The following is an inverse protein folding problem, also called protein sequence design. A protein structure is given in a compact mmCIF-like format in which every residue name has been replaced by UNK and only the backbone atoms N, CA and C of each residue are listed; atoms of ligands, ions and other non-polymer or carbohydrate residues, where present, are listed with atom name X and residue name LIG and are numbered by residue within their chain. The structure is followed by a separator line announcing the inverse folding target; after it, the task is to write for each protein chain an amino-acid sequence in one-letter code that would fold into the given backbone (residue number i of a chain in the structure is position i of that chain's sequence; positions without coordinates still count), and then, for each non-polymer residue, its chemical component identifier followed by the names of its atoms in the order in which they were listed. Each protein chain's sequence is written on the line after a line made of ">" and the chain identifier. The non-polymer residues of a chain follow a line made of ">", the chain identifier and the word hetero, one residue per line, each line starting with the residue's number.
data_IF_519985841292
#
_entry.id   IF_519985841292
#
_cell.length_a   1.000
_cell.length_b   1.000
_cell.length_c   1.000
_cell.angle_alpha   90.00
_cell.angle_beta   90.00
_cell.angle_gamma   90.00
#
_symmetry.space_group_name_H-M   'P 1'
#
loop_
_entity.id
_entity.type
_entity.pdbx_description
1 polymer ?
#
# COMPACT_ATOMS: atom_id res chain seq x y z
N UNK A 1 -1.84 -9.43 17.20
CA UNK A 1 -0.89 -8.10 16.72
C UNK A 1 -1.52 -7.72 15.37
N UNK A 2 -1.52 -8.21 14.42
CA UNK A 2 -1.38 -8.22 12.94
C UNK A 2 -3.16 -7.38 13.07
N UNK A 3 -4.27 -7.95 13.25
CA UNK A 3 -5.29 -7.15 13.64
C UNK A 3 -5.61 -6.13 13.78
N UNK A 4 -4.80 -6.16 14.90
CA UNK A 4 -4.99 -4.83 15.79
C UNK A 4 -4.19 -3.78 14.92
N UNK A 5 -3.10 -3.41 14.30
CA UNK A 5 -2.18 -3.10 13.36
C UNK A 5 -3.04 -2.58 12.22
N UNK A 6 -4.22 -3.51 11.73
CA UNK A 6 -5.14 -3.28 10.40
C UNK A 6 -5.85 -2.22 11.34
N UNK A 7 -6.62 -2.36 12.07
CA UNK A 7 -7.90 -2.12 12.63
C UNK A 7 -6.94 -0.51 13.02
N UNK A 8 -5.84 -0.11 13.31
CA UNK A 8 -5.22 1.34 13.93
C UNK A 8 -5.18 1.71 12.62
N UNK A 9 -4.12 1.00 10.95
CA UNK A 9 -4.45 1.52 10.02
C UNK A 9 -5.78 2.14 9.33
N UNK A 10 -7.06 1.06 9.41
CA UNK A 10 -8.62 1.29 8.89
C UNK A 10 -8.66 3.10 9.43
N UNK A 11 -8.69 2.99 11.00
CA UNK A 11 -8.40 4.21 11.30
C UNK A 11 -8.16 5.39 11.38
N UNK A 12 -6.77 5.22 10.82
CA UNK A 12 -6.18 6.60 10.15
C UNK A 12 -6.53 6.50 8.82
N UNK A 13 -6.71 5.81 7.76
CA UNK A 13 -7.07 5.82 6.62
C UNK A 13 -8.82 6.62 6.63
N UNK A 14 -9.27 6.08 7.70
CA UNK A 14 -10.53 6.86 6.92
C UNK A 14 -10.88 8.26 8.23
N UNK A 15 -9.91 8.58 9.30
CA UNK A 15 -9.64 9.90 9.55
C UNK A 15 -9.20 11.02 9.13
N UNK A 16 -8.26 10.22 8.19
CA UNK A 16 -7.20 11.38 7.91
C UNK A 16 -7.09 11.39 6.26
N UNK A 17 -7.88 10.35 5.59
CA UNK A 17 -7.70 10.15 4.26
C UNK A 17 -9.54 9.68 3.98
N UNK A 18 -10.30 9.85 4.35
CA UNK A 18 -12.00 9.97 4.10
C UNK A 18 -12.51 10.47 2.87
N UNK A 19 -11.68 11.51 2.38
CA UNK A 19 -11.63 12.32 1.40
C UNK A 19 -11.58 11.35 -0.25
N UNK A 20 -10.82 10.34 -0.09
CA UNK A 20 -10.26 9.44 -0.91
C UNK A 20 -10.82 8.04 -1.16
N UNK A 21 -11.47 8.00 0.38
CA UNK A 21 -11.77 6.57 0.87
C UNK A 21 -13.05 6.17 0.52
N UNK A 22 -13.59 4.88 -0.13
CA UNK A 22 -14.85 4.99 -0.27
C UNK A 22 -15.24 3.87 0.73
N UNK A 23 -14.65 2.41 0.97
CA UNK A 23 -14.61 1.48 2.09
C UNK A 23 -13.35 0.95 2.70
N UNK A 24 -13.19 0.56 3.62
CA UNK A 24 -11.98 -0.05 4.06
C UNK A 24 -12.36 -1.38 4.92
N UNK A 25 -12.23 -2.66 4.29
CA UNK A 25 -11.96 -4.00 4.69
C UNK A 25 -11.13 -4.81 5.35
N UNK A 26 -11.14 -5.39 6.22
CA UNK A 26 -9.66 -6.54 6.52
C UNK A 26 -10.33 -7.56 5.92
N UNK A 27 -9.19 -8.05 5.24
CA UNK A 27 -9.80 -9.54 4.29
C UNK A 27 -9.28 -10.53 4.82
N UNK A 28 -10.02 -11.70 5.61
CA UNK A 28 -9.40 -12.89 6.26
C UNK A 28 -9.26 -14.05 5.74
N UNK A 29 -8.76 -15.18 6.08
CA UNK A 29 -8.61 -16.32 5.21
C UNK A 29 -9.23 -17.21 5.76
N UNK A 30 -10.05 -18.23 5.38
CA UNK A 30 -10.53 -19.27 5.67
C UNK A 30 -10.32 -20.09 7.17
N UNK A 31 -9.20 -19.97 7.74
CA UNK A 31 -9.07 -19.81 9.00
C UNK A 31 -9.35 -18.87 10.61
N UNK A 32 -10.11 -17.64 9.74
CA UNK A 32 -10.31 -16.21 10.57
C UNK A 32 -9.15 -15.22 10.91
N UNK A 33 -8.21 -15.80 10.17
CA UNK A 33 -7.00 -15.06 10.46
C UNK A 33 -6.89 -13.69 9.49
N UNK A 34 -6.26 -12.72 9.87
CA UNK A 34 -6.56 -11.65 9.07
C UNK A 34 -5.00 -11.38 8.02
N UNK A 35 -5.74 -11.06 6.61
CA UNK A 35 -4.51 -11.09 5.75
C UNK A 35 -3.71 -10.06 5.25
N UNK A 36 -4.94 -9.18 5.22
CA UNK A 36 -4.36 -7.77 4.70
C UNK A 36 -5.44 -6.84 5.19
N UNK A 37 -5.96 -5.61 5.09
CA UNK A 37 -6.69 -4.08 4.80
C UNK A 37 -6.75 -4.17 3.37
N UNK A 38 -8.03 -3.96 2.72
CA UNK A 38 -8.19 -3.31 1.48
C UNK A 38 -8.64 -2.04 1.84
N UNK A 39 -8.13 -0.99 1.21
CA UNK A 39 -8.89 0.27 1.29
C UNK A 39 -9.73 0.45 -0.24
N UNK A 40 -11.12 0.50 -0.74
CA UNK A 40 -11.28 0.74 -1.94
C UNK A 40 -11.60 2.33 -2.40
N UNK A 41 -10.52 2.76 -3.15
CA UNK A 41 -10.94 4.49 -3.46
C UNK A 41 -11.64 4.87 -4.51
N UNK A 42 -12.32 6.11 -4.20
CA UNK A 42 -13.34 6.88 -4.81
C UNK A 42 -12.96 6.87 -6.35
N UNK A 43 -12.10 6.25 -7.49
CA UNK A 43 -11.92 6.03 -8.63
C UNK A 43 -11.59 4.70 -8.87
N UNK A 44 -12.38 3.78 -8.14
CA UNK A 44 -12.83 2.67 -8.58
C UNK A 44 -11.40 1.72 -8.88
N UNK A 45 -10.29 2.14 -8.14
CA UNK A 45 -8.85 1.35 -7.48
C UNK A 45 -9.09 1.30 -6.29
N UNK A 46 -7.74 0.67 -5.80
CA UNK A 46 -7.74 0.19 -4.37
C UNK A 46 -6.12 0.04 -4.10
N UNK A 47 -6.37 -0.17 -2.77
CA UNK A 47 -4.75 -0.04 -1.88
C UNK A 47 -5.04 -1.43 -0.65
N UNK A 48 -3.85 -2.55 -1.42
CA UNK A 48 -4.23 -3.67 -0.48
C UNK A 48 -2.58 -3.34 0.22
N UNK A 49 -2.95 -3.59 1.43
CA UNK A 49 -1.94 -3.09 2.73
C UNK A 49 -1.89 -4.88 3.43
N UNK A 50 -0.59 -4.80 3.46
CA UNK A 50 0.23 -6.18 3.89
C UNK A 50 1.06 -6.42 5.01
N UNK A 51 0.97 -6.94 6.43
CA UNK A 51 1.88 -6.88 7.46
C UNK A 51 2.02 -8.20 7.93
N UNK A 52 3.44 -8.60 8.20
CA UNK A 52 3.34 -10.06 8.45
C UNK A 52 4.01 -9.61 9.67
N UNK A 53 4.48 -10.78 10.60
CA UNK A 53 4.39 -11.07 12.12
C UNK A 53 5.97 -10.58 12.24
N UNK A 54 7.05 -10.84 10.98
CA UNK A 54 8.29 -10.34 10.63
C UNK A 54 8.73 -9.31 9.92
N UNK A 55 7.60 -8.44 9.94
CA UNK A 55 7.86 -7.22 9.60
C UNK A 55 8.05 -6.81 8.07
N UNK A 56 7.84 -7.89 7.07
CA UNK A 56 7.28 -8.53 5.73
C UNK A 56 6.16 -7.21 5.64
N UNK A 57 6.09 -6.56 4.90
CA UNK A 57 5.12 -5.47 4.25
C UNK A 57 5.08 -5.78 2.58
N UNK A 58 3.73 -5.30 2.31
CA UNK A 58 3.50 -4.44 0.81
C UNK A 58 2.18 -3.53 1.43
N UNK A 59 2.58 -2.30 0.55
CA UNK A 59 1.99 -1.30 0.69
C UNK A 59 1.58 -1.28 -1.12
N UNK A 60 0.51 -1.64 -1.76
CA UNK A 60 0.13 -1.66 -3.24
C UNK A 60 -0.89 -1.15 -3.48
N UNK A 61 -0.73 0.16 -4.06
CA UNK A 61 -1.67 0.40 -4.62
C UNK A 61 -2.17 -0.33 -6.90
N UNK A 62 -3.45 -0.70 -6.28
CA UNK A 62 -3.50 -1.49 -7.53
C UNK A 62 -4.56 -0.52 -8.73
N UNK A 63 -4.31 -0.32 -9.93
CA UNK A 63 -4.85 0.18 -10.65
C UNK A 63 -5.31 0.08 -12.60
N UNK A 64 -4.48 -1.34 -12.20
CA UNK A 64 -4.64 -2.36 -13.73
C UNK A 64 -5.48 -1.49 -14.05
N UNK A 65 -6.75 -2.31 -14.07
CA UNK A 65 -7.72 -2.08 -14.51
C UNK A 65 -8.54 -0.54 -15.00
N UNK A 66 -8.08 0.36 -14.39
CA UNK A 66 -8.71 1.69 -14.53
C UNK A 66 -7.39 2.24 -15.25
N UNK A 67 -6.20 2.40 -15.24
CA UNK A 67 -5.20 3.03 -15.65
C UNK A 67 -3.98 1.78 -16.31
N UNK A 68 -3.86 0.40 -16.33
CA UNK A 68 -2.69 -0.17 -16.88
C UNK A 68 -1.74 0.05 -16.08
N UNK A 69 -1.43 0.57 -14.64
CA UNK A 69 -0.73 0.62 -13.69
C UNK A 69 -0.65 0.83 -12.25
N UNK A 70 0.77 0.51 -11.74
CA UNK A 70 0.76 -0.30 -10.57
C UNK A 70 1.60 0.52 -9.71
N UNK A 71 1.24 0.70 -8.50
CA UNK A 71 2.31 1.27 -7.29
C UNK A 71 2.64 0.79 -6.15
N UNK A 72 3.64 -0.36 -5.85
CA UNK A 72 3.79 -1.34 -4.99
C UNK A 72 5.40 -1.02 -4.25
N UNK A 73 5.32 -0.49 -3.05
CA UNK A 73 6.23 -0.29 -1.82
C UNK A 73 6.29 -1.81 -1.19
N UNK A 74 7.46 -2.67 -0.82
CA UNK A 74 7.54 -3.92 -0.54
C UNK A 74 8.63 -4.04 -0.15
N UNK A 75 9.12 -5.11 0.63
CA UNK A 75 10.51 -5.40 1.56
C UNK A 75 10.57 -7.03 0.72
N UNK A 76 9.99 -7.67 0.32
CA UNK A 76 10.73 -9.28 -0.42
C UNK A 76 11.93 -8.69 -0.74
N UNK A 77 12.78 -9.80 -0.67
CA UNK A 77 14.48 -10.26 -0.43
C UNK A 77 14.56 -10.75 -2.06
N UNK A 78 14.00 -10.06 -3.44
CA UNK A 78 14.28 -10.48 -4.52
C UNK A 78 15.74 -10.43 -4.74
N UNK A 79 16.56 -11.85 -5.59
CA UNK A 79 17.91 -11.73 -5.61
C UNK A 79 17.78 -10.55 -7.23
N UNK A 80 16.87 -10.59 -7.71
CA UNK A 80 16.67 -9.46 -8.78
C UNK A 80 16.91 -7.96 -8.47
N UNK A 81 16.87 -7.57 -7.39
CA UNK A 81 17.02 -6.43 -6.86
C UNK A 81 17.66 -6.27 -5.79
N UNK A 82 19.04 -6.91 -5.98
CA UNK A 82 19.71 -6.87 -4.79
C UNK A 82 20.74 -5.33 -4.51
N UNK A 83 20.77 -5.03 -5.83
CA UNK A 83 21.56 -3.56 -6.24
C UNK A 83 20.61 -2.33 -6.07
N UNK A 84 19.27 -2.54 -4.90
CA UNK A 84 18.77 -1.24 -4.53
C UNK A 84 19.62 -0.64 -3.68
N UNK A 85 19.42 0.55 -3.08
CA UNK A 85 20.26 0.75 -2.41
C UNK A 85 19.37 0.89 -0.99
N UNK A 86 18.39 0.38 -0.86
CA UNK A 86 17.62 0.48 0.04
C UNK A 86 16.94 -1.13 0.19
N UNK A 87 17.48 -2.09 -0.75
CA UNK A 87 17.35 -3.46 -0.52
C UNK A 87 17.60 -3.87 1.21
N UNK A 88 16.35 -4.45 1.49
CA UNK A 88 15.45 -5.15 0.69
C UNK A 88 14.00 -4.83 0.36
N UNK A 89 13.89 -3.31 0.59
CA UNK A 89 13.01 -2.08 0.28
C UNK A 89 13.03 -1.84 -0.76
N UNK A 90 12.08 -1.92 -2.23
CA UNK A 90 11.60 -1.37 -2.88
C UNK A 90 10.35 -0.72 -3.72
N UNK A 91 10.29 -0.12 -4.47
CA UNK A 91 9.17 0.08 -5.57
C UNK A 91 8.99 -0.46 -6.11
N UNK A 92 7.81 -0.65 -6.96
CA UNK A 92 7.38 -0.78 -8.20
C UNK A 92 6.51 0.06 -8.45
N UNK A 93 7.25 0.74 -9.52
CA UNK A 93 6.63 2.36 -10.06
C UNK A 93 6.32 1.90 -11.60
N UNK A 94 4.66 2.54 -11.69
CA UNK A 94 4.20 2.12 -13.17
C UNK A 94 4.01 0.72 -13.60
N UNK A 95 5.22 -0.03 -13.36
CA UNK A 95 5.31 -1.20 -13.88
C UNK A 95 5.92 -2.77 -12.93
N UNK A 96 5.74 -3.55 -12.80
CA UNK A 96 5.94 -4.70 -12.12
C UNK A 96 8.10 -4.49 -12.44
N UNK A 97 8.22 -4.51 -13.62
CA UNK A 97 9.49 -4.52 -13.82
C UNK A 97 10.38 -3.09 -13.37
N UNK A 98 9.61 -1.76 -13.70
CA UNK A 98 10.32 -0.88 -13.03
C UNK A 98 10.55 -0.82 -11.77
N UNK A 99 11.48 -1.00 -11.29
CA UNK A 99 11.66 -1.10 -9.74
C UNK A 99 13.00 0.14 -9.34
N UNK A 100 12.47 0.98 -8.12
CA UNK A 100 13.22 2.02 -7.60
C UNK A 100 13.54 1.84 -6.14
N UNK A 101 14.37 2.97 -5.54
CA UNK A 101 14.13 2.89 -4.36
C UNK A 101 12.68 2.52 -3.54
N UNK A 102 12.88 2.30 -1.96
CA UNK A 102 11.79 3.01 -1.39
C UNK A 102 12.46 3.41 0.45
N UNK A 103 11.98 4.58 -0.17
CA UNK A 103 12.14 5.21 1.17
C UNK A 103 11.11 5.57 2.73
N UNK A 104 9.85 4.82 2.24
CA UNK A 104 9.03 4.68 3.08
C UNK A 104 9.81 4.12 4.43
N UNK A 105 9.20 5.18 5.31
CA UNK A 105 9.66 5.14 7.01
C UNK A 105 10.19 3.87 7.40
N UNK A 106 10.30 3.18 8.63
CA UNK A 106 10.39 1.52 8.70
C UNK A 106 9.01 1.93 9.95
N UNK A 107 8.68 3.24 10.45
CA UNK A 107 7.46 3.09 11.83
C UNK A 107 5.73 2.94 10.56
N UNK A 108 5.10 1.78 10.72
CA UNK A 108 4.50 1.45 10.37
C UNK A 108 3.07 2.43 9.60
N UNK A 109 2.86 3.34 10.64
CA UNK A 109 2.04 4.25 11.07
C UNK A 109 1.94 5.52 10.13
N UNK A 110 3.48 5.72 10.03
CA UNK A 110 4.03 6.89 9.63
C UNK A 110 4.21 6.07 8.09
N UNK A 111 4.16 4.85 7.46
CA UNK A 111 4.69 4.81 6.02
C UNK A 111 3.65 4.75 5.47
N UNK A 112 2.21 4.18 6.02
CA UNK A 112 1.06 4.58 5.22
C UNK A 112 0.48 6.04 5.23
N UNK A 113 0.54 6.62 6.03
CA UNK A 113 -0.27 8.13 6.35
C UNK A 113 1.54 8.82 5.20
N UNK A 114 2.23 8.31 4.98
CA UNK A 114 3.30 8.92 3.53
C UNK A 114 2.85 8.23 2.40
N UNK A 115 2.46 6.53 2.28
CA UNK A 115 2.11 5.75 1.13
C UNK A 115 0.36 6.61 0.61
N UNK A 116 -0.07 6.94 1.63
CA UNK A 116 -1.81 7.30 1.50
C UNK A 116 -1.87 8.49 0.77
N UNK A 117 -0.74 10.03 1.30
CA UNK A 117 -0.45 11.42 0.81
C UNK A 117 0.09 11.24 -0.56
N UNK A 118 1.32 9.89 -0.81
CA UNK A 118 1.18 10.00 -2.11
C UNK A 118 0.06 9.62 -3.38
N UNK A 119 -0.68 8.51 -2.89
CA UNK A 119 -1.87 7.96 -3.50
C UNK A 119 -3.17 9.39 -3.45
N UNK A 120 -3.40 9.87 -2.59
CA UNK A 120 -4.42 10.77 -2.47
C UNK A 120 -3.92 12.10 -3.83
N UNK A 121 -2.58 12.73 -3.89
CA UNK A 121 -2.16 13.79 -4.34
C UNK A 121 -2.22 12.96 -6.09
N UNK A 122 -1.90 12.06 -5.91
CA UNK A 122 -2.15 11.45 -7.60
C UNK A 122 -3.51 11.31 -7.80
N UNK A 123 -4.61 11.30 -7.24
CA UNK A 123 -6.03 10.88 -7.58
C UNK A 123 -6.44 12.53 -8.04
N UNK A 124 -6.39 13.11 -6.96
CA UNK A 124 -6.51 14.66 -6.99
C UNK A 124 -5.51 15.39 -8.33
N UNK A 125 -4.02 15.20 -9.05
CA UNK A 125 -3.92 15.27 -10.14
C UNK A 125 -4.26 14.95 -11.30
N UNK A 126 -5.14 13.86 -11.11
CA UNK A 126 -5.86 13.10 -12.21
C UNK A 126 -7.18 13.64 -12.34
N UNK A 127 -8.15 14.27 -11.82
CA UNK A 127 -9.20 14.49 -11.38
C UNK A 127 -9.04 16.02 -12.09
N UNK A 128 -8.10 16.24 -11.95
CA UNK A 128 -7.30 17.78 -12.94
C UNK A 128 -7.37 18.00 -14.34
N UNK A 129 -6.96 16.57 -14.67
CA UNK A 129 -7.31 16.92 -15.85
C UNK A 129 -7.97 15.94 -17.31
#
# INVERSE_FOLDING_TARGET
>A
MILKLYKQFENIANNEYGDIIENAEIIYSHAGRARKLRLELIDSTYVDIFYSVENNYSLHWEQKNVRNTIYRHDNAPHKKWTNINTFPKHCHDGDQDNVTESNLPDNPDTALSVFLTFVRKKIIEQKHK
#
